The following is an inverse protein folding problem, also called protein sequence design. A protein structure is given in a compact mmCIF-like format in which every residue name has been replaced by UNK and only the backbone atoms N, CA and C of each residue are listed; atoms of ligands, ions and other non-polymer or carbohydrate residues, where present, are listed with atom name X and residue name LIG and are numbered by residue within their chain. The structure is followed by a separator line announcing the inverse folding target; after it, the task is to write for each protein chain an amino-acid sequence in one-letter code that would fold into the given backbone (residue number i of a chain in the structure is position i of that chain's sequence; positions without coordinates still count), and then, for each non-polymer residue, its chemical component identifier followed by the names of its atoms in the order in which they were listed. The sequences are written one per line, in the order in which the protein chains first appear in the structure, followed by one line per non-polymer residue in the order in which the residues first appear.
data_IF_349208814265
#
_entry.id   IF_349208814265
#
_cell.length_a   1.000
_cell.length_b   1.000
_cell.length_c   1.000
_cell.angle_alpha   90.00
_cell.angle_beta   90.00
_cell.angle_gamma   90.00
#
_symmetry.space_group_name_H-M   'P 1'
#
loop_
_entity.id
_entity.type
_entity.pdbx_description
1 polymer ?
#
# COMPACT_ATOMS: atom_id res chain seq x y z
N UNK A 1 -18.31 -3.42 -29.82
CA UNK A 1 -19.77 -3.55 -29.72
C UNK A 1 -20.12 -2.37 -28.53
N UNK A 2 -19.49 -0.74 -29.29
CA UNK A 2 -20.67 -0.02 -29.85
C UNK A 2 -21.72 0.06 -28.88
N UNK A 3 -21.82 0.95 -28.33
CA UNK A 3 -22.74 2.57 -28.18
C UNK A 3 -22.21 3.70 -27.76
N UNK A 4 -21.76 4.53 -28.85
CA UNK A 4 -22.39 5.33 -29.46
C UNK A 4 -22.84 6.55 -28.68
N UNK A 5 -22.34 7.45 -27.80
CA UNK A 5 -22.46 8.93 -28.40
C UNK A 5 -23.76 9.54 -28.21
N UNK A 6 -24.04 10.44 -27.53
CA UNK A 6 -24.42 11.83 -27.55
C UNK A 6 -26.20 11.95 -27.40
N UNK A 7 -26.76 12.64 -26.57
CA UNK A 7 -27.55 13.66 -26.19
C UNK A 7 -27.59 14.36 -25.09
N UNK A 8 -26.51 15.86 -25.00
CA UNK A 8 -26.75 16.92 -25.17
C UNK A 8 -27.66 17.88 -24.46
N UNK A 9 -27.01 18.49 -23.54
CA UNK A 9 -27.03 19.76 -22.82
C UNK A 9 -28.68 20.77 -22.58
N UNK A 10 -29.06 20.32 -21.14
CA UNK A 10 -29.60 21.98 -21.19
C UNK A 10 -29.34 22.09 -19.21
N UNK A 11 -29.17 22.98 -18.51
CA UNK A 11 -29.05 24.12 -17.44
C UNK A 11 -29.23 23.27 -16.23
N UNK A 12 -29.04 24.11 -14.95
CA UNK A 12 -28.53 24.88 -14.93
C UNK A 12 -27.79 25.64 -13.37
N UNK A 13 -26.65 25.77 -13.59
CA UNK A 13 -26.34 26.48 -12.47
C UNK A 13 -26.38 25.84 -11.03
N UNK A 14 -25.88 25.60 -10.44
CA UNK A 14 -25.57 25.45 -9.27
C UNK A 14 -24.02 25.63 -8.72
N UNK A 15 -23.66 26.65 -8.69
CA UNK A 15 -22.43 27.62 -7.95
C UNK A 15 -21.27 26.19 -8.13
N UNK A 16 -20.14 27.00 -8.45
CA UNK A 16 -19.30 27.88 -8.25
C UNK A 16 -19.31 28.00 -6.84
N UNK A 17 -19.71 26.92 -5.84
CA UNK A 17 -18.32 26.95 -4.77
C UNK A 17 -16.84 26.57 -5.52
N UNK A 18 -15.97 27.01 -5.38
CA UNK A 18 -14.81 26.64 -6.23
C UNK A 18 -14.78 25.07 -5.54
N UNK A 19 -14.76 24.08 -6.56
CA UNK A 19 -14.28 22.90 -6.00
C UNK A 19 -12.96 23.06 -5.35
N UNK A 20 -12.53 23.13 -4.16
CA UNK A 20 -10.96 23.52 -3.24
C UNK A 20 -10.27 22.45 -4.40
N UNK A 21 -9.20 23.24 -4.87
CA UNK A 21 -8.35 22.62 -5.86
C UNK A 21 -7.55 21.04 -5.26
N UNK A 22 -8.47 20.13 -5.51
CA UNK A 22 -8.17 18.72 -4.94
C UNK A 22 -6.78 18.70 -4.64
N UNK A 23 -6.06 18.52 -3.82
CA UNK A 23 -4.56 18.44 -3.19
C UNK A 23 -4.40 16.80 -3.69
N UNK A 24 -3.47 16.60 -3.70
CA UNK A 24 -2.85 14.97 -3.81
C UNK A 24 -2.62 14.68 -2.15
N UNK A 25 -2.11 15.48 -1.63
CA UNK A 25 -2.85 15.18 -0.24
C UNK A 25 -3.89 14.98 0.42
N UNK A 26 -5.24 15.34 0.03
CA UNK A 26 -6.40 15.19 0.19
C UNK A 26 -7.01 13.79 -0.28
N UNK A 27 -6.19 13.51 -1.71
CA UNK A 27 -6.65 12.20 -2.40
C UNK A 27 -6.02 11.81 -1.81
N UNK A 28 -4.82 11.17 -0.80
CA UNK A 28 -4.10 10.14 -0.19
C UNK A 28 -5.33 9.83 0.96
N UNK A 29 -5.76 11.54 1.45
CA UNK A 29 -6.41 10.79 2.86
C UNK A 29 -7.97 10.20 2.33
N UNK A 30 -8.70 10.43 1.21
CA UNK A 30 -9.10 9.39 0.72
C UNK A 30 -9.14 8.10 0.22
N UNK A 31 -7.85 7.77 0.50
CA UNK A 31 -7.08 6.02 0.41
C UNK A 31 -7.21 5.71 1.79
N UNK A 32 -6.50 6.49 2.49
CA UNK A 32 -6.44 6.10 4.08
C UNK A 32 -7.20 6.01 5.12
N UNK A 33 -8.32 6.27 4.68
CA UNK A 33 -9.68 6.43 5.21
C UNK A 33 -10.47 5.01 4.78
N UNK A 34 -9.77 4.61 3.44
CA UNK A 34 -10.92 3.15 3.15
C UNK A 34 -10.28 2.45 3.91
N UNK A 35 -8.81 2.23 4.98
CA UNK A 35 -7.99 1.53 5.94
C UNK A 35 -8.52 1.50 7.07
N UNK A 36 -9.21 0.30 7.51
CA UNK A 36 -9.73 0.10 8.84
C UNK A 36 -8.73 -0.36 9.66
N UNK A 37 -7.68 0.38 10.29
CA UNK A 37 -6.49 0.28 11.08
C UNK A 37 -6.69 -0.24 12.42
N UNK A 38 -7.69 0.06 12.65
CA UNK A 38 -8.03 -0.46 13.90
C UNK A 38 -8.61 -2.09 13.77
N UNK A 39 -9.42 -2.25 13.22
CA UNK A 39 -9.50 -3.32 12.67
C UNK A 39 -8.23 -4.73 12.52
N UNK A 40 -7.19 -4.02 12.01
CA UNK A 40 -6.09 -4.79 11.35
C UNK A 40 -5.25 -4.39 12.19
N UNK A 41 -5.53 -3.79 13.27
CA UNK A 41 -3.93 -3.70 14.65
C UNK A 41 -5.17 -5.00 15.68
N UNK A 42 -6.37 -4.91 15.63
CA UNK A 42 -7.22 -5.79 16.31
C UNK A 42 -6.54 -7.57 16.05
N UNK A 43 -6.61 -7.84 14.64
CA UNK A 43 -6.10 -8.84 13.88
C UNK A 43 -4.56 -9.69 14.39
N UNK A 44 -4.07 -8.54 14.16
CA UNK A 44 -2.47 -8.28 14.04
C UNK A 44 -2.08 -9.03 15.57
N UNK A 45 -2.88 -8.01 16.48
CA UNK A 45 -2.57 -8.18 18.29
C UNK A 45 -2.80 -9.95 18.46
N UNK A 46 -4.29 -10.00 17.91
CA UNK A 46 -4.60 -11.48 18.24
C UNK A 46 -3.51 -12.70 17.57
N UNK A 47 -3.63 -12.60 16.35
CA UNK A 47 -2.41 -13.39 15.90
C UNK A 47 -0.95 -13.58 16.41
N UNK A 48 -0.51 -12.30 17.02
CA UNK A 48 0.95 -12.15 17.78
C UNK A 48 0.69 -13.00 19.01
N UNK A 49 -0.59 -12.97 19.65
CA UNK A 49 -0.75 -13.68 20.75
C UNK A 49 -0.67 -15.02 20.36
N UNK A 50 -1.61 -15.95 19.48
CA UNK A 50 -1.84 -17.11 19.40
C UNK A 50 -1.07 -17.97 18.14
N UNK A 51 -0.51 -16.95 17.73
CA UNK A 51 0.20 -18.04 17.00
C UNK A 51 2.20 -17.27 17.37
N UNK A 52 2.99 -18.64 16.35
CA UNK A 52 4.43 -18.55 16.97
C UNK A 52 5.13 -17.80 15.80
N UNK A 53 4.64 -18.18 14.75
CA UNK A 53 5.26 -17.54 13.56
C UNK A 53 4.73 -16.40 12.88
N UNK A 54 3.66 -15.59 13.60
CA UNK A 54 3.39 -14.32 13.60
C UNK A 54 4.36 -13.60 14.47
N UNK A 55 4.36 -14.17 15.55
CA UNK A 55 5.40 -13.62 16.61
C UNK A 55 6.53 -13.35 16.05
N UNK A 56 7.38 -14.42 15.43
CA UNK A 56 8.74 -14.71 14.98
C UNK A 56 8.90 -13.66 13.89
N UNK A 57 8.12 -13.53 12.97
CA UNK A 57 7.75 -12.78 11.87
C UNK A 57 8.08 -11.02 12.66
N UNK A 58 7.03 -10.64 13.37
CA UNK A 58 7.26 -9.51 14.01
C UNK A 58 8.24 -8.87 14.58
N UNK A 59 8.95 -10.16 15.30
CA UNK A 59 10.16 -9.68 15.74
C UNK A 59 11.64 -10.00 15.14
N UNK A 60 10.81 -10.45 14.00
CA UNK A 60 12.36 -10.18 12.86
C UNK A 60 12.15 -8.92 12.09
N UNK A 61 10.85 -8.56 11.93
CA UNK A 61 10.19 -6.42 11.64
C UNK A 61 10.96 -5.87 12.18
N UNK A 62 10.72 -6.35 13.47
CA UNK A 62 11.49 -5.28 14.70
C UNK A 62 13.17 -5.13 14.81
N UNK A 63 13.91 -5.88 14.41
CA UNK A 63 14.85 -6.59 13.98
C UNK A 63 15.63 -5.48 13.41
N UNK A 64 17.35 -5.80 13.60
CA UNK A 64 18.44 -5.16 12.63
C UNK A 64 18.46 -5.60 11.60
N UNK A 65 18.28 -6.86 10.77
CA UNK A 65 18.15 -7.42 9.93
C UNK A 65 16.96 -6.78 8.44
N UNK A 66 16.07 -6.81 9.60
CA UNK A 66 14.82 -6.20 8.57
C UNK A 66 14.93 -4.74 8.33
N UNK A 67 15.88 -4.01 9.33
CA UNK A 67 16.26 -2.34 9.29
C UNK A 67 17.09 -2.34 8.26
N UNK A 68 17.83 -3.12 7.88
CA UNK A 68 19.18 -3.18 6.74
C UNK A 68 18.09 -2.71 5.01
N UNK A 69 16.89 -4.14 5.16
CA UNK A 69 15.68 -3.46 4.07
C UNK A 69 15.39 -2.69 3.74
N UNK A 70 14.40 -2.11 5.24
CA UNK A 70 14.00 -0.84 5.40
C UNK A 70 15.05 0.52 5.16
N UNK A 71 16.26 0.97 5.32
CA UNK A 71 17.26 1.34 4.86
C UNK A 71 17.93 1.39 3.75
N UNK A 72 17.70 0.40 3.06
CA UNK A 72 17.97 0.04 1.31
C UNK A 72 17.03 0.71 0.90
N UNK A 73 15.53 0.35 0.82
CA UNK A 73 14.33 0.69 0.31
C UNK A 73 14.12 2.49 0.20
N UNK A 74 14.02 3.33 1.71
CA UNK A 74 13.71 4.21 1.79
C UNK A 74 15.72 5.37 1.56
N UNK A 75 16.50 5.02 1.71
CA UNK A 75 17.86 5.49 0.87
C UNK A 75 18.02 5.68 -0.86
N UNK A 76 17.68 4.74 -1.39
CA UNK A 76 17.93 4.17 -2.79
C UNK A 76 16.71 5.72 -3.45
N UNK A 77 17.44 5.68 -4.57
CA UNK A 77 17.46 6.67 -5.69
C UNK A 77 15.98 7.25 -5.96
N UNK A 78 15.12 5.92 -6.60
CA UNK A 78 13.86 6.03 -6.90
C UNK A 78 13.11 6.43 -5.86
N UNK A 79 12.72 5.62 -5.20
CA UNK A 79 12.50 6.28 -3.46
C UNK A 79 12.38 7.42 -3.20
N UNK A 80 13.57 8.16 -2.76
CA UNK A 80 13.50 9.38 -2.76
C UNK A 80 13.44 10.40 -4.00
N UNK A 81 13.49 10.50 -5.02
CA UNK A 81 12.51 11.00 -6.22
C UNK A 81 11.52 10.96 -5.91
N UNK A 82 10.57 9.79 -5.75
CA UNK A 82 9.39 9.94 -5.61
C UNK A 82 9.20 10.60 -3.91
N UNK A 83 9.94 10.62 -3.48
CA UNK A 83 9.34 11.49 -1.88
C UNK A 83 9.57 12.43 -2.18
N UNK A 84 10.36 12.64 -2.59
CA UNK A 84 10.86 14.23 -2.95
C UNK A 84 9.56 14.66 -3.92
N UNK A 85 9.18 14.06 -4.66
CA UNK A 85 7.96 14.83 -5.66
C UNK A 85 6.71 14.51 -4.81
N UNK A 86 6.21 14.43 -3.59
CA UNK A 86 5.59 14.42 -2.90
C UNK A 86 5.22 15.02 -2.12
N UNK A 87 6.65 15.64 -1.55
CA UNK A 87 7.16 17.00 -0.58
C UNK A 87 6.65 18.16 -1.89
N UNK A 88 7.11 17.92 -3.05
CA UNK A 88 7.26 18.95 -3.97
C UNK A 88 5.80 19.49 -4.09
N UNK A 89 4.81 18.59 -3.70
CA UNK A 89 3.27 18.81 -3.73
C UNK A 89 2.71 18.72 -2.66
N UNK A 90 3.07 19.48 -1.93
CA UNK A 90 2.81 20.04 -0.51
C UNK A 90 2.00 18.45 0.12
N UNK A 91 2.61 17.06 -0.22
CA UNK A 91 2.32 15.76 0.64
C UNK A 91 3.23 15.51 1.64
N UNK A 92 2.77 15.15 3.17
CA UNK A 92 3.32 14.49 3.79
C UNK A 92 3.59 13.19 3.75
N UNK A 93 4.59 12.60 3.02
CA UNK A 93 4.72 11.28 2.70
C UNK A 93 5.40 10.93 4.28
N UNK A 94 5.50 11.39 5.23
CA UNK A 94 5.88 10.22 6.46
C UNK A 94 4.90 10.45 7.60
N UNK A 95 3.28 10.75 7.47
CA UNK A 95 2.18 10.22 7.93
C UNK A 95 1.94 8.65 7.78
N UNK A 96 2.10 8.71 6.38
CA UNK A 96 1.76 6.70 6.58
C UNK A 96 3.39 5.97 6.76
N UNK A 97 4.01 6.03 6.53
CA UNK A 97 5.88 5.36 6.80
C UNK A 97 5.63 5.47 8.27
N UNK A 98 5.22 6.49 9.17
CA UNK A 98 4.74 6.66 10.53
C UNK A 98 4.17 5.76 11.15
N UNK A 99 2.84 5.37 10.52
CA UNK A 99 1.51 4.83 10.93
C UNK A 99 2.37 3.68 10.42
N UNK A 100 3.04 2.80 9.61
CA UNK A 100 3.46 1.60 9.52
C UNK A 100 4.82 1.22 10.33
N UNK A 101 5.36 2.13 11.20
CA UNK A 101 6.55 2.01 12.09
C UNK A 101 5.86 1.96 12.85
N UNK A 102 5.01 2.78 13.26
CA UNK A 102 4.29 2.28 14.80
C UNK A 102 3.36 0.81 14.98
N UNK A 103 2.80 0.67 13.80
CA UNK A 103 2.11 -0.85 13.47
C UNK A 103 3.56 -1.83 13.93
N UNK A 104 4.49 -1.60 13.22
CA UNK A 104 5.85 -2.56 13.29
C UNK A 104 6.18 -2.41 14.77
N UNK A 105 5.49 -1.32 16.15
CA UNK A 105 6.02 -1.41 17.26
C UNK A 105 5.19 -1.65 18.09
N UNK A 106 4.70 -2.80 18.12
CA UNK A 106 3.17 -3.34 18.96
C UNK A 106 3.52 -3.76 20.75
N UNK A 107 2.94 -3.31 21.48
CA UNK A 107 2.08 -3.84 22.80
C UNK A 107 0.85 -4.00 23.18
N UNK A 108 0.33 -3.35 24.18
CA UNK A 108 -0.89 -4.94 24.29
C UNK A 108 -2.48 -4.43 24.14
N UNK A 109 -3.20 -5.12 23.72
CA UNK A 109 -4.77 -5.70 23.80
C UNK A 109 -5.00 -7.07 24.32
N UNK A 110 -5.92 -6.68 25.35
CA UNK A 110 -6.52 -8.11 26.19
C UNK A 110 -7.23 -8.85 25.26
N UNK A 111 -7.26 -10.13 24.67
CA UNK A 111 -7.63 -10.69 23.57
C UNK A 111 -8.69 -11.51 24.50
N UNK A 112 -10.61 -11.34 23.70
CA UNK A 112 -11.05 -12.20 23.52
C UNK A 112 -10.90 -13.24 22.44
N UNK A 113 -10.53 -14.83 22.96
CA UNK A 113 -10.16 -15.38 22.07
C UNK A 113 -11.05 -16.08 21.57
N UNK A 114 -11.33 -15.69 20.12
CA UNK A 114 -12.62 -16.52 19.74
C UNK A 114 -11.92 -17.88 18.59
N UNK A 115 -12.18 -18.85 18.25
CA UNK A 115 -11.63 -19.99 17.51
C UNK A 115 -11.49 -19.32 15.97
N UNK A 116 -10.02 -19.39 15.45
CA UNK A 116 -8.98 -19.49 14.74
C UNK A 116 -8.89 -20.55 13.88
N UNK A 117 -9.80 -20.27 12.32
CA UNK A 117 -9.44 -21.45 11.40
C UNK A 117 -8.09 -21.60 11.10
N UNK A 118 -7.32 -20.84 11.42
CA UNK A 118 -5.68 -21.40 10.65
C UNK A 118 -4.60 -20.68 11.89
N UNK A 119 -3.68 -21.21 12.78
CA UNK A 119 -2.63 -20.35 13.25
C UNK A 119 -1.45 -20.26 12.36
N UNK A 120 -1.32 -19.38 11.25
CA UNK A 120 -0.53 -19.38 10.42
C UNK A 120 -0.37 -17.63 9.98
N UNK A 121 1.01 -17.01 9.55
CA UNK A 121 1.52 -16.32 9.05
C UNK A 121 0.64 -15.57 7.72
N UNK A 122 0.26 -16.67 7.34
CA UNK A 122 -0.84 -16.29 5.82
C UNK A 122 -2.27 -16.41 6.66
N UNK A 123 -2.46 -17.05 7.65
CA UNK A 123 -4.16 -17.00 8.40
C UNK A 123 -3.91 -15.47 8.75
N UNK A 124 -3.18 -14.74 9.39
CA UNK A 124 -3.06 -13.48 9.75
C UNK A 124 -3.47 -12.61 8.49
N UNK A 125 -2.44 -13.08 7.32
CA UNK A 125 -2.35 -11.92 5.75
C UNK A 125 -3.83 -12.29 5.01
N UNK A 126 -4.61 -13.31 5.14
CA UNK A 126 -5.52 -13.58 4.70
C UNK A 126 -6.77 -13.13 5.18
N UNK A 127 -6.74 -12.43 6.54
CA UNK A 127 -7.88 -11.88 7.35
C UNK A 127 -7.50 -10.46 7.59
N UNK A 128 -6.08 -9.59 7.42
CA UNK A 128 -6.12 -8.51 6.52
C UNK A 128 -6.71 -8.35 5.16
N UNK A 129 -6.22 -8.80 4.66
CA UNK A 129 -6.96 -9.11 3.32
C UNK A 129 -8.26 -8.85 3.22
N UNK A 130 -8.82 -9.53 3.87
CA UNK A 130 -10.37 -9.56 3.93
C UNK A 130 -10.85 -8.14 4.58
N UNK A 131 -10.30 -7.61 5.58
CA UNK A 131 -10.91 -6.33 6.34
C UNK A 131 -11.09 -5.22 5.53
N UNK A 132 -9.87 -5.42 4.38
CA UNK A 132 -9.72 -4.10 3.07
C UNK A 132 -11.13 -4.19 2.34
N UNK A 133 -11.43 -3.03 2.01
CA UNK A 133 -12.65 -3.06 0.58
C UNK A 133 -11.93 -3.02 -0.92
N UNK A 134 -11.41 -3.94 -1.06
CA UNK A 134 -10.71 -3.79 -2.33
C UNK A 134 -11.40 -3.01 -3.58
N UNK A 135 -12.59 -3.59 -3.52
CA UNK A 135 -13.67 -2.60 -4.35
C UNK A 135 -13.78 -1.35 -4.34
N UNK A 136 -13.58 -0.97 -3.03
CA UNK A 136 -13.76 0.53 -2.89
C UNK A 136 -12.33 1.28 -3.08
N UNK A 137 -11.32 0.36 -2.94
CA UNK A 137 -10.36 1.07 -2.85
C UNK A 137 -9.59 1.11 -5.32
N UNK A 138 -10.28 0.02 -5.68
CA UNK A 138 -10.29 0.34 -7.00
C UNK A 138 -11.57 0.95 -7.48
N UNK A 139 -12.54 1.55 -7.08
CA UNK A 139 -13.45 2.47 -7.63
C UNK A 139 -12.76 3.72 -6.91
N UNK A 140 -12.17 3.86 -6.22
CA UNK A 140 -11.59 5.24 -5.73
C UNK A 140 -9.69 5.84 -6.53
N UNK A 141 -9.61 4.30 -7.09
CA UNK A 141 -7.93 4.78 -7.54
C UNK A 141 -8.29 4.91 -9.00
N UNK A 142 -9.62 4.11 -10.04
CA UNK A 142 -10.31 4.72 -11.04
C UNK A 142 -10.81 6.33 -11.07
N UNK A 143 -11.52 6.64 -10.21
CA UNK A 143 -11.47 7.94 -9.95
C UNK A 143 -10.78 9.14 -9.95
N UNK A 144 -9.55 8.48 -9.34
CA UNK A 144 -8.65 9.38 -9.20
C UNK A 144 -7.66 9.77 -10.67
N UNK A 145 -7.76 8.37 -11.28
CA UNK A 145 -6.92 8.79 -12.27
C UNK A 145 -8.00 9.09 -13.74
N UNK A 146 -9.29 9.41 -13.87
CA UNK A 146 -9.91 10.15 -14.52
C UNK A 146 -10.00 11.41 -14.05
N UNK A 147 -10.41 12.12 -12.40
CA UNK A 147 -10.76 13.35 -12.30
C UNK A 147 -9.96 13.87 -11.21
N UNK A 148 -8.73 13.49 -10.93
CA UNK A 148 -7.54 14.31 -9.99
C UNK A 148 -6.27 14.61 -11.15
N UNK A 149 -5.95 15.66 -11.93
CA UNK A 149 -4.45 15.93 -11.95
C UNK A 149 -3.51 15.43 -11.29
N UNK A 150 -3.27 15.86 -9.78
CA UNK A 150 -2.51 15.88 -9.12
C UNK A 150 -2.32 14.32 -9.33
N UNK A 151 -3.33 13.40 -8.98
CA UNK A 151 -2.72 12.17 -9.36
C UNK A 151 -2.59 11.20 -10.39
N UNK A 152 -3.07 12.13 -11.78
CA UNK A 152 -2.69 11.50 -12.71
C UNK A 152 -1.08 11.70 -13.12
N UNK A 153 -0.62 13.05 -12.58
CA UNK A 153 0.60 13.33 -12.65
C UNK A 153 1.74 12.45 -11.76
N UNK A 154 0.73 12.01 -10.71
CA UNK A 154 1.81 11.13 -9.65
C UNK A 154 2.46 9.89 -10.43
N UNK A 155 0.70 9.10 -11.24
CA UNK A 155 0.83 7.75 -11.76
C UNK A 155 1.66 8.05 -12.96
N UNK A 156 1.74 9.59 -13.88
CA UNK A 156 2.53 9.37 -14.56
C UNK A 156 4.20 8.98 -14.06
N UNK A 157 4.69 9.93 -13.37
CA UNK A 157 5.87 9.70 -12.59
C UNK A 157 6.14 8.16 -12.20
N UNK A 158 5.17 8.13 -11.52
CA UNK A 158 5.49 6.11 -11.42
C UNK A 158 5.87 5.31 -12.50
N UNK A 159 4.45 5.24 -13.26
CA UNK A 159 4.92 4.44 -14.77
C UNK A 159 5.99 5.00 -15.51
N UNK A 160 6.77 6.74 -15.16
CA UNK A 160 7.92 6.72 -16.29
C UNK A 160 9.17 5.83 -15.41
N UNK A 161 9.35 5.32 -14.38
CA UNK A 161 10.17 4.73 -13.88
C UNK A 161 10.73 3.54 -14.51
N UNK A 162 12.19 3.23 -14.72
CA UNK A 162 12.13 2.05 -15.65
C UNK A 162 12.20 1.20 -14.91
N UNK A 163 11.29 -0.04 -14.77
CA UNK A 163 11.22 -0.73 -14.34
C UNK A 163 12.54 -1.64 -13.86
N UNK A 164 13.43 -1.41 -14.73
CA UNK A 164 14.64 -2.41 -14.89
C UNK A 164 15.48 -2.26 -13.94
N UNK A 165 15.21 -0.57 -13.51
CA UNK A 165 16.14 -0.76 -12.36
C UNK A 165 15.50 -0.94 -10.97
N UNK A 166 14.25 -0.84 -10.73
CA UNK A 166 13.78 -1.35 -9.98
C UNK A 166 13.89 -3.32 -9.64
N UNK A 167 13.73 -3.82 -10.38
CA UNK A 167 14.13 -5.06 -10.77
C UNK A 167 15.31 -5.69 -10.20
N UNK A 168 16.67 -4.61 -10.59
CA UNK A 168 17.52 -4.74 -10.59
C UNK A 168 17.99 -4.32 -9.02
N UNK A 169 17.49 -3.18 -8.46
CA UNK A 169 17.23 -3.18 -7.13
C UNK A 169 17.03 -4.11 -6.13
N UNK A 170 16.00 -4.79 -6.60
CA UNK A 170 15.64 -5.99 -5.38
C UNK A 170 16.56 -7.16 -5.91
N UNK A 171 17.03 -7.43 -7.26
CA UNK A 171 17.67 -8.98 -7.20
C UNK A 171 18.86 -8.97 -6.59
N UNK A 172 19.28 -7.65 -6.90
CA UNK A 172 20.83 -7.44 -6.63
C UNK A 172 21.18 -7.27 -4.98
N UNK A 173 20.33 -6.67 -4.11
CA UNK A 173 20.05 -7.02 -2.52
C UNK A 173 19.91 -8.23 -1.91
N UNK A 174 21.03 -9.18 -1.32
CA UNK A 174 21.11 -9.97 -0.19
C UNK A 174 19.89 -9.83 0.63
N UNK A 175 19.94 -8.80 1.23
CA UNK A 175 18.74 -8.45 2.75
C UNK A 175 17.31 -7.89 1.89
N UNK A 176 16.95 -7.43 0.73
CA UNK A 176 15.94 -7.98 0.28
C UNK A 176 15.58 -9.17 -0.06
N UNK A 177 16.08 -9.74 -1.13
CA UNK A 177 16.24 -11.40 -0.93
C UNK A 177 15.93 -12.12 -0.03
N UNK A 178 16.03 -12.24 0.66
CA UNK A 178 15.96 -12.95 2.36
C UNK A 178 14.90 -12.48 2.70
N UNK A 179 14.56 -11.18 2.54
CA UNK A 179 12.68 -10.74 3.15
C UNK A 179 11.89 -11.34 2.49
N UNK A 180 11.98 -11.43 0.85
CA UNK A 180 11.23 -11.11 0.13
C UNK A 180 11.11 -13.24 0.32
N UNK A 181 12.28 -14.17 0.24
CA UNK A 181 12.32 -15.59 1.06
C UNK A 181 11.52 -15.39 1.97
N UNK A 182 11.80 -14.70 2.79
CA UNK A 182 10.68 -15.04 3.84
C UNK A 182 9.18 -15.30 3.91
N UNK A 183 9.22 -13.99 3.27
CA UNK A 183 7.87 -14.19 2.70
C UNK A 183 7.22 -15.24 1.92
N UNK A 184 7.99 -15.80 1.14
CA UNK A 184 7.17 -16.78 0.01
C UNK A 184 7.14 -18.05 1.31
N UNK A 185 8.10 -18.36 2.43
CA UNK A 185 8.61 -19.38 2.90
C UNK A 185 7.51 -19.35 3.97
N UNK A 186 6.44 -18.14 4.10
CA UNK A 186 5.29 -18.39 5.37
C UNK A 186 4.29 -18.57 4.01
N UNK A 187 4.16 -18.91 2.75
CA UNK A 187 3.09 -18.74 1.63
C UNK A 187 2.45 -17.29 1.53
N UNK A 188 3.07 -16.01 1.62
CA UNK A 188 2.58 -15.46 1.11
C UNK A 188 2.66 -14.90 0.28
N UNK A 189 1.57 -14.92 -1.34
CA UNK A 189 1.95 -14.74 -2.55
C UNK A 189 1.96 -13.69 -3.07
N UNK A 190 3.44 -14.01 -2.68
CA UNK A 190 4.47 -12.51 -3.00
C UNK A 190 4.59 -12.41 -4.97
N UNK A 191 4.93 -13.22 -5.40
CA UNK A 191 4.69 -13.37 -7.23
C UNK A 191 3.50 -12.70 -7.47
N UNK A 192 2.30 -13.40 -7.15
CA UNK A 192 0.86 -12.51 -7.80
C UNK A 192 0.83 -11.03 -7.22
N UNK A 193 1.22 -10.75 -5.66
CA UNK A 193 1.40 -9.40 -5.25
C UNK A 193 1.85 -8.59 -6.53
N UNK A 194 3.55 -8.84 -6.67
CA UNK A 194 4.40 -8.71 -7.47
C UNK A 194 3.80 -8.42 -9.37
N UNK A 195 3.38 -9.29 -9.26
CA UNK A 195 2.41 -9.00 -11.07
C UNK A 195 1.11 -8.16 -11.15
N UNK A 196 0.78 -8.27 -10.11
CA UNK A 196 -0.05 -7.33 -9.75
C UNK A 196 -0.14 -5.51 -9.95
N UNK A 197 1.10 -5.48 -9.25
CA UNK A 197 2.08 -4.21 -9.29
C UNK A 197 2.78 -3.97 -10.70
N UNK A 198 3.07 -4.44 -11.50
CA UNK A 198 3.79 -4.31 -12.30
C UNK A 198 3.04 -4.23 -13.56
N UNK A 199 1.85 -5.02 -13.31
CA UNK A 199 0.62 -5.41 -14.87
C UNK A 199 -0.32 -3.69 -14.47
N UNK A 200 -0.76 -3.09 -13.01
CA UNK A 200 -1.08 -1.81 -12.67
C UNK A 200 0.02 -0.89 -13.65
N UNK A 201 1.24 -0.58 -13.47
CA UNK A 201 1.89 0.63 -13.62
C UNK A 201 2.05 -0.23 -14.97
N UNK A 202 2.22 -0.95 -15.96
CA UNK A 202 2.45 -1.33 -16.99
C UNK A 202 4.13 -1.44 -17.42
N UNK A 203 4.06 -2.07 -16.33
CA UNK A 203 5.48 -2.30 -16.26
C UNK A 203 5.84 -3.53 -16.35
N UNK A 204 6.54 -3.60 -18.01
CA UNK A 204 6.33 -5.06 -18.50
C UNK A 204 8.14 -5.32 -18.43
N UNK A 205 8.33 -6.53 -18.77
CA UNK A 205 9.56 -7.19 -18.46
C UNK A 205 9.89 -7.10 -20.00
#
# INVERSE_FOLDING_TARGET
MKIIVACILLSCAVSALAAQPRSLQDDFKEFEALIPADAIQSVVTKYYIIDGETRNFVKYLKGAQFRKVWDQVFTHPITKDVLEYLVSKDVDPTSLINQLADLLGLPHVQPTIANIHSRSLLGLYNEIVRLLPLDKFEALLNDKLENSEDFQELYQKITSIDYKVVEDFVTNSAEIQDFVQRLRNYKIPVDVLVEGVTQFFGWTY
#
